data_IF_039076382598
#
_entry.id   IF_039076382598
#
_cell.length_a   1.000
_cell.length_b   1.000
_cell.length_c   1.000
_cell.angle_alpha   90.00
_cell.angle_beta   90.00
_cell.angle_gamma   90.00
#
_symmetry.space_group_name_H-M   'P 1'
#
loop_
_entity.id
_entity.type
_entity.pdbx_description
1 polymer ?
#
# COMPACT_ATOMS: atom_id res chain seq x y z
N UNK A 1 15.51 -1.84 -29.14
CA UNK A 1 14.57 -1.42 -27.95
C UNK A 1 13.39 -1.11 -28.55
N UNK A 2 11.87 -2.23 -28.35
CA UNK A 2 10.56 -2.12 -28.98
C UNK A 2 9.72 -1.22 -28.04
N UNK A 3 8.76 -1.01 -28.93
CA UNK A 3 7.73 0.49 -28.37
C UNK A 3 6.69 -0.40 -26.95
N UNK A 4 6.61 -1.79 -26.84
CA UNK A 4 6.81 -2.96 -25.82
C UNK A 4 7.55 -2.47 -24.88
N UNK A 5 8.90 -2.61 -25.63
CA UNK A 5 9.77 -2.27 -24.35
C UNK A 5 9.88 -0.52 -23.08
N UNK A 6 9.45 -0.11 -24.47
CA UNK A 6 9.80 0.96 -23.54
C UNK A 6 8.12 1.93 -22.59
N UNK A 7 6.92 1.33 -23.19
CA UNK A 7 5.67 1.50 -22.71
C UNK A 7 5.95 1.27 -21.10
N UNK A 8 6.24 -0.51 -21.21
CA UNK A 8 6.77 -1.38 -19.56
C UNK A 8 7.82 -0.59 -18.90
N UNK A 9 8.46 -0.18 -19.87
CA UNK A 9 9.71 0.62 -18.77
C UNK A 9 9.22 2.02 -18.32
N UNK A 10 8.27 2.39 -18.90
CA UNK A 10 7.60 3.87 -18.64
C UNK A 10 6.66 3.87 -17.09
N UNK A 11 6.47 2.54 -17.21
CA UNK A 11 4.88 1.91 -16.43
C UNK A 11 5.51 1.85 -15.18
N UNK A 12 6.83 0.77 -15.35
CA UNK A 12 7.08 0.29 -13.99
C UNK A 12 7.88 1.24 -13.50
N UNK A 13 8.48 2.71 -14.13
CA UNK A 13 9.08 3.73 -13.04
C UNK A 13 7.62 4.47 -12.68
N UNK A 14 6.82 4.74 -13.25
CA UNK A 14 5.69 5.60 -12.57
C UNK A 14 4.95 5.11 -11.50
N UNK A 15 4.66 3.60 -11.36
CA UNK A 15 4.70 2.73 -9.81
C UNK A 15 5.54 2.91 -9.39
N UNK A 16 7.18 2.98 -9.54
CA UNK A 16 8.18 2.88 -8.86
C UNK A 16 7.73 4.55 -8.23
N UNK A 17 8.03 5.06 -8.56
CA UNK A 17 7.62 6.79 -8.17
C UNK A 17 6.40 7.23 -7.70
N UNK A 18 5.42 6.16 -7.58
CA UNK A 18 4.67 6.21 -6.97
C UNK A 18 4.36 5.76 -5.69
N UNK A 19 5.24 4.48 -5.56
CA UNK A 19 5.32 4.05 -4.57
C UNK A 19 6.66 4.85 -3.23
N UNK A 20 7.63 5.60 -3.97
CA UNK A 20 7.88 6.16 -3.65
C UNK A 20 7.29 7.39 -2.69
N UNK A 21 6.73 8.07 -3.28
CA UNK A 21 5.56 9.36 -2.98
C UNK A 21 4.84 8.64 -1.83
N UNK A 22 4.04 7.55 -1.63
CA UNK A 22 3.36 6.69 -0.79
C UNK A 22 4.54 6.78 0.33
N UNK A 23 5.43 5.55 0.45
CA UNK A 23 5.88 5.78 1.38
C UNK A 23 6.50 7.21 2.24
N UNK A 24 7.45 7.90 1.43
CA UNK A 24 7.53 9.02 2.35
C UNK A 24 6.09 10.43 3.08
N UNK A 25 4.74 9.80 2.44
CA UNK A 25 4.07 10.38 2.77
C UNK A 25 2.65 9.75 4.16
N UNK A 26 3.22 8.33 3.80
CA UNK A 26 2.78 7.66 4.96
C UNK A 26 3.38 7.45 6.49
N UNK A 27 4.56 7.57 6.16
CA UNK A 27 5.87 6.95 6.94
C UNK A 27 5.68 8.08 8.39
N UNK A 28 5.34 9.26 8.20
CA UNK A 28 5.41 10.05 9.36
C UNK A 28 4.18 9.32 10.05
N UNK A 29 2.83 9.11 9.51
CA UNK A 29 1.89 9.26 9.84
C UNK A 29 1.78 7.59 10.83
N UNK A 30 2.50 6.82 10.34
CA UNK A 30 3.13 5.13 10.90
C UNK A 30 3.69 5.61 12.22
N UNK A 31 4.60 6.77 12.17
CA UNK A 31 5.58 7.30 13.23
C UNK A 31 4.50 7.86 14.34
N UNK A 32 3.50 8.61 13.76
CA UNK A 32 2.37 8.91 14.76
C UNK A 32 1.55 8.00 15.37
N UNK A 33 1.43 6.63 14.64
CA UNK A 33 0.59 5.70 15.21
C UNK A 33 1.19 4.77 16.21
N UNK A 34 2.27 4.89 15.65
CA UNK A 34 3.50 3.27 16.80
C UNK A 34 3.31 4.83 17.94
N UNK A 35 3.60 6.18 18.06
CA UNK A 35 3.94 6.50 19.46
C UNK A 35 2.53 6.91 20.22
N UNK A 36 1.50 6.78 19.36
CA UNK A 36 -0.04 6.10 20.26
C UNK A 36 -0.20 4.98 20.58
N UNK A 37 0.66 3.79 20.37
CA UNK A 37 0.81 2.10 20.99
C UNK A 37 -0.03 1.14 19.61
N UNK A 38 -0.10 1.70 18.69
CA UNK A 38 -0.72 1.33 17.78
C UNK A 38 0.18 0.44 16.86
N UNK A 39 -0.22 -0.67 16.00
CA UNK A 39 0.95 -1.73 15.24
C UNK A 39 0.20 -1.81 13.99
N UNK A 40 -1.00 -1.33 13.09
CA UNK A 40 -1.33 -1.35 12.52
C UNK A 40 -1.76 0.31 11.56
N UNK A 41 -2.28 0.20 11.07
CA UNK A 41 -2.95 1.53 9.57
C UNK A 41 -3.61 0.75 8.40
N UNK A 42 -4.97 1.27 8.52
CA UNK A 42 -5.23 1.22 7.43
C UNK A 42 -5.51 2.37 6.43
N UNK A 43 -5.15 2.36 4.96
CA UNK A 43 -5.02 3.19 3.94
C UNK A 43 -6.46 2.80 2.67
N UNK A 44 -7.36 3.68 2.92
CA UNK A 44 -8.15 3.58 2.01
C UNK A 44 -7.34 3.63 0.51
N UNK A 45 -8.24 2.67 -0.08
CA UNK A 45 -8.07 2.87 -1.91
C UNK A 45 -8.72 3.49 -2.29
N UNK A 46 -8.22 4.81 -2.99
CA UNK A 46 -9.46 5.51 -3.87
C UNK A 46 -9.01 4.64 -5.79
N UNK A 47 -10.42 4.33 -5.97
CA UNK A 47 -10.63 3.67 -7.47
C UNK A 47 -9.80 3.97 -8.43
N UNK A 48 -9.54 5.22 -8.78
CA UNK A 48 -8.50 5.79 -9.50
C UNK A 48 -6.93 5.08 -9.91
N UNK A 49 -6.32 4.98 -8.37
CA UNK A 49 -5.19 3.87 -8.16
C UNK A 49 -5.42 3.16 -7.74
N UNK A 50 -6.55 2.35 -7.90
CA UNK A 50 -7.02 0.75 -7.67
C UNK A 50 -5.16 0.05 -8.10
N UNK A 51 -5.48 0.18 -9.36
CA UNK A 51 -4.69 -1.13 -10.36
C UNK A 51 -3.02 -0.64 -9.51
N UNK A 52 -2.60 0.09 -9.25
CA UNK A 52 -0.61 0.81 -9.02
C UNK A 52 -1.10 0.26 -7.69
N UNK A 53 -1.92 0.47 -6.44
CA UNK A 53 -2.06 0.30 -5.31
C UNK A 53 -2.40 -1.33 -5.15
N UNK A 54 -2.76 -1.92 -5.42
CA UNK A 54 -2.70 -3.59 -5.80
C UNK A 54 -1.86 -4.25 -6.74
N UNK A 55 -1.00 -3.33 -7.15
CA UNK A 55 0.41 -3.70 -7.90
C UNK A 55 0.90 -4.57 -7.18
N UNK A 56 1.66 -5.56 -7.64
CA UNK A 56 2.65 -6.59 -6.29
C UNK A 56 3.98 -5.80 -6.74
N UNK A 57 4.15 -5.09 -7.82
CA UNK A 57 5.65 -4.19 -7.90
C UNK A 57 5.37 -3.16 -6.99
N UNK A 58 4.35 -2.62 -6.91
CA UNK A 58 3.70 -0.97 -5.80
C UNK A 58 4.40 -1.63 -4.74
N UNK A 59 3.72 -3.20 -4.12
CA UNK A 59 3.62 -3.66 -3.12
C UNK A 59 4.74 -4.05 -2.05
N UNK A 60 5.64 -4.35 -3.71
CA UNK A 60 7.25 -4.91 -3.46
C UNK A 60 8.14 -3.68 -2.92
N UNK A 61 7.93 -2.52 -3.71
CA UNK A 61 8.59 -1.53 -3.47
C UNK A 61 8.00 -0.70 -2.29
N UNK A 62 7.08 -0.62 -1.39
CA UNK A 62 6.40 -0.18 -0.60
C UNK A 62 7.56 -0.91 0.89
N UNK A 63 7.22 -2.20 0.43
CA UNK A 63 7.97 -3.40 1.68
C UNK A 63 8.95 -2.83 1.78
N UNK A 64 9.98 -2.83 0.64
CA UNK A 64 11.38 -2.47 0.46
C UNK A 64 11.90 -1.42 0.92
N UNK A 65 10.98 -0.19 1.04
CA UNK A 65 11.03 1.22 1.00
C UNK A 65 11.37 1.61 2.46
N UNK A 66 9.73 0.79 3.18
CA UNK A 66 9.66 0.65 4.23
C UNK A 66 10.17 -0.69 5.68
N UNK A 67 11.53 -0.01 5.71
CA UNK A 67 12.02 -1.60 6.48
C UNK A 67 11.45 -1.63 7.70
N UNK A 68 10.86 -2.90 8.08
CA UNK A 68 9.93 -3.59 9.41
C UNK A 68 8.72 -3.04 9.30
N UNK A 69 7.83 -2.80 8.38
CA UNK A 69 6.57 -2.65 8.14
C UNK A 69 6.08 -3.94 6.93
N UNK A 70 5.05 -4.37 7.21
CA UNK A 70 4.38 -4.90 6.26
C UNK A 70 3.29 -4.35 5.47
N UNK A 71 3.22 -4.21 3.90
CA UNK A 71 2.03 -3.77 3.60
C UNK A 71 1.75 -4.48 2.47
N UNK A 72 -0.13 -4.76 2.92
CA UNK A 72 -0.63 -5.88 2.04
C UNK A 72 -1.75 -4.92 1.64
N UNK A 73 -2.57 -6.02 0.45
CA UNK A 73 -4.13 -5.76 0.59
C UNK A 73 -4.79 -6.10 0.82
N UNK A 74 -5.73 -6.04 2.09
CA UNK A 74 -6.90 -6.57 2.64
C UNK A 74 -8.38 -6.08 2.22
N UNK A 75 -9.42 -6.88 2.05
CA UNK A 75 -10.67 -6.64 2.17
C UNK A 75 -11.72 -6.42 2.67
N UNK A 76 -11.98 -5.56 3.41
CA UNK A 76 -13.06 -5.31 4.36
C UNK A 76 -14.44 -4.62 3.69
N UNK A 77 -15.24 -5.06 4.84
CA UNK A 77 -16.47 -4.62 4.57
C UNK A 77 -16.81 -2.97 4.34
N UNK A 78 -17.34 -2.59 3.36
CA UNK A 78 -17.56 -1.27 3.07
C UNK A 78 -18.77 -0.76 4.26
N UNK A 79 -19.38 -1.45 4.87
CA UNK A 79 -20.69 -1.24 5.38
C UNK A 79 -21.02 -2.25 6.28
N UNK A 80 -21.12 -2.18 7.61
CA UNK A 80 -21.86 -3.06 8.86
C UNK A 80 -23.33 -3.47 8.14
N UNK A 81 -23.94 -2.71 7.37
CA UNK A 81 -25.28 -2.73 7.37
C UNK A 81 -25.22 -3.52 6.19
N UNK A 82 -24.53 -3.82 4.93
CA UNK A 82 -24.17 -4.41 3.83
C UNK A 82 -22.79 -4.88 3.52
N UNK A 83 -22.76 -5.97 4.64
CA UNK A 83 -21.41 -6.81 4.62
C UNK A 83 -21.01 -7.19 3.09
N UNK A 84 -21.89 -7.53 2.41
CA UNK A 84 -21.33 -8.27 0.62
C UNK A 84 -20.49 -6.96 0.09
N UNK A 85 -20.78 -6.15 0.04
CA UNK A 85 -19.92 -4.81 -0.50
C UNK A 85 -18.44 -5.17 0.37
N UNK A 86 -17.51 -5.97 -0.25
CA UNK A 86 -16.10 -5.34 0.27
C UNK A 86 -15.20 -4.33 -0.64
N UNK A 87 -14.54 -3.43 -0.42
CA UNK A 87 -13.50 -3.13 -0.89
C UNK A 87 -12.12 -3.22 -0.40
N UNK A 88 -11.26 -3.24 -1.36
CA UNK A 88 -9.66 -3.60 -1.02
C UNK A 88 -9.33 -2.35 -0.22
N UNK A 89 -8.71 -2.54 0.24
CA UNK A 89 -7.46 -1.53 1.37
C UNK A 89 -6.31 -2.04 1.49
N UNK A 90 -5.31 -1.02 1.69
CA UNK A 90 -3.93 -0.96 2.03
C UNK A 90 -3.86 -1.10 3.39
N UNK A 91 -3.59 -2.52 4.33
CA UNK A 91 -3.31 -2.85 5.53
C UNK A 91 -1.74 -2.45 5.61
N UNK A 92 -1.03 -1.65 6.54
CA UNK A 92 0.25 -1.70 7.01
C UNK A 92 0.40 -1.65 7.98
N UNK A 93 1.09 -2.67 8.36
CA UNK A 93 1.37 -2.98 9.88
C UNK A 93 2.99 -3.16 10.19
N UNK A 94 2.98 -2.86 11.34
CA UNK A 94 4.52 -3.17 11.85
C UNK A 94 4.71 -3.36 13.52
N UNK A 95 5.84 -3.53 13.90
CA UNK A 95 6.08 -4.89 14.83
C UNK A 95 5.65 -6.41 14.39
N UNK A 96 6.42 -7.02 15.42
CA UNK A 96 6.32 -8.59 15.60
C UNK A 96 4.53 -9.19 16.01
N UNK A 97 4.13 -9.52 14.86
CA UNK A 97 2.99 -10.41 15.62
C UNK A 97 2.74 -11.70 15.74
N UNK A 98 4.37 -11.98 15.43
CA UNK A 98 4.44 -12.94 16.63
C UNK A 98 5.00 -12.93 18.02
N UNK A 99 3.80 -13.19 19.00
CA UNK A 99 3.90 -13.22 20.62
C UNK A 99 3.72 -15.04 20.57
#
# INVERSE_FOLDING_TARGET
>A
MTLKDKLLKTSRNAIEDYAIRFACNIEPKLAEEARDGRTEYIVSIANEHHHILTSPLFLSVVNDLLDGVNVSVIRISASQLIPSIKKDVLQVSWGDLND
#
